data_IF_296014070007
#
_entry.id   IF_296014070007
#
_cell.length_a   1.000
_cell.length_b   1.000
_cell.length_c   1.000
_cell.angle_alpha   90.00
_cell.angle_beta   90.00
_cell.angle_gamma   90.00
#
_symmetry.space_group_name_H-M   'P 1'
#
loop_
_entity.id
_entity.type
_entity.pdbx_description
1 polymer ?
#
# COMPACT_ATOMS: atom_id res chain seq x y z
N UNK A 1 12.25 -2.85 -6.66
CA UNK A 1 13.31 -2.72 -5.90
C UNK A 1 14.50 -2.83 -6.14
N UNK A 2 14.92 -2.77 -7.40
CA UNK A 2 15.89 -2.23 -8.57
C UNK A 2 16.18 -0.52 -8.80
N UNK A 3 15.09 -0.03 -8.71
CA UNK A 3 14.96 1.08 -9.01
C UNK A 3 15.69 1.96 -7.63
N UNK A 4 15.11 1.33 -6.53
CA UNK A 4 16.09 1.86 -4.94
C UNK A 4 17.24 1.29 -5.17
N UNK A 5 17.80 0.47 -5.03
CA UNK A 5 19.26 0.39 -5.59
C UNK A 5 19.95 1.29 -6.15
N UNK A 6 19.49 1.66 -7.14
CA UNK A 6 20.27 2.65 -8.23
C UNK A 6 19.99 3.64 -7.72
N UNK A 7 18.93 4.19 -7.43
CA UNK A 7 17.99 5.60 -7.19
C UNK A 7 18.27 6.46 -5.73
N UNK A 8 17.83 5.14 -4.71
CA UNK A 8 17.22 5.67 -3.25
C UNK A 8 17.91 4.01 -2.61
N UNK A 9 19.24 4.11 -2.52
CA UNK A 9 19.57 2.90 -1.52
C UNK A 9 19.04 2.93 -0.16
N UNK A 10 18.57 3.99 0.34
CA UNK A 10 17.70 3.60 1.94
C UNK A 10 16.10 2.58 1.90
N UNK A 11 16.06 2.89 0.46
CA UNK A 11 14.46 2.06 0.07
C UNK A 11 15.03 0.04 -0.41
N UNK A 12 16.19 0.33 -0.70
CA UNK A 12 16.65 -1.07 -1.48
C UNK A 12 16.45 -2.64 -0.35
N UNK A 13 16.65 -2.01 1.06
CA UNK A 13 16.18 -3.07 1.81
C UNK A 13 14.58 -4.02 2.02
N UNK A 14 14.15 -2.54 2.26
CA UNK A 14 11.91 -2.99 2.14
C UNK A 14 12.01 -3.03 0.64
N UNK A 15 12.42 -2.54 -0.76
CA UNK A 15 11.72 -3.22 -1.95
C UNK A 15 12.25 -4.21 -2.19
N UNK A 16 13.50 -4.90 -1.83
CA UNK A 16 13.59 -6.40 -1.66
C UNK A 16 13.21 -7.30 -1.06
N UNK A 17 12.68 -6.76 0.18
CA UNK A 17 12.14 -8.22 0.64
C UNK A 17 10.63 -8.22 -0.03
N UNK A 18 9.92 -7.33 -0.57
CA UNK A 18 8.82 -7.14 -0.71
C UNK A 18 8.69 -8.04 -2.25
N UNK A 19 9.82 -7.41 -3.26
CA UNK A 19 10.12 -7.84 -4.54
C UNK A 19 10.56 -9.81 -4.30
N UNK A 20 11.19 -10.20 -3.35
CA UNK A 20 11.19 -11.25 -2.81
C UNK A 20 10.43 -12.48 -2.96
N UNK A 21 9.23 -11.81 -2.38
CA UNK A 21 8.19 -12.53 -1.89
C UNK A 21 7.00 -12.52 -2.91
N UNK A 22 6.93 -11.76 -3.44
CA UNK A 22 6.43 -11.42 -4.57
C UNK A 22 6.91 -12.83 -5.86
N UNK A 23 8.01 -12.64 -6.22
CA UNK A 23 9.00 -13.74 -6.86
C UNK A 23 8.56 -14.99 -6.63
N UNK A 24 8.67 -15.21 -5.20
CA UNK A 24 9.16 -16.51 -4.88
C UNK A 24 7.19 -16.88 -5.07
N UNK A 25 6.30 -16.41 -4.77
CA UNK A 25 4.92 -16.64 -4.46
C UNK A 25 4.33 -16.92 -6.03
N UNK A 26 4.55 -16.12 -7.26
CA UNK A 26 4.52 -16.10 -8.42
C UNK A 26 5.33 -17.10 -9.19
N UNK A 27 6.48 -17.58 -8.83
CA UNK A 27 7.50 -18.87 -9.26
C UNK A 27 6.90 -20.36 -8.23
N UNK A 28 6.07 -20.25 -7.17
CA UNK A 28 5.47 -21.73 -6.59
C UNK A 28 4.23 -21.66 -7.30
N UNK A 29 3.37 -20.35 -8.10
CA UNK A 29 2.61 -20.66 -8.77
C UNK A 29 2.69 -21.37 -10.12
N UNK A 30 3.85 -21.64 -10.42
CA UNK A 30 4.18 -21.76 -12.03
C UNK A 30 4.89 -20.60 -12.87
N UNK A 31 5.20 -19.78 -12.43
CA UNK A 31 5.45 -18.70 -13.64
C UNK A 31 6.41 -18.31 -13.45
N UNK A 32 7.34 -17.93 -14.74
CA UNK A 32 8.44 -17.62 -14.89
C UNK A 32 8.83 -16.11 -14.69
N UNK A 33 9.37 -15.40 -13.66
CA UNK A 33 9.32 -14.19 -13.03
C UNK A 33 10.21 -13.52 -13.98
N UNK A 34 10.17 -12.54 -14.55
CA UNK A 34 11.50 -11.43 -15.20
C UNK A 34 11.55 -10.24 -13.76
N UNK A 35 12.73 -9.93 -14.17
CA UNK A 35 12.85 -8.48 -13.06
C UNK A 35 13.99 -7.54 -13.65
N UNK A 36 13.82 -6.03 -13.86
CA UNK A 36 14.84 -5.39 -14.52
C UNK A 36 16.40 -5.78 -13.67
N UNK A 37 17.07 -5.53 -14.76
CA UNK A 37 18.60 -5.76 -14.48
C UNK A 37 19.37 -4.41 -14.71
N UNK A 38 18.78 -3.56 -15.35
CA UNK A 38 19.66 -1.91 -15.12
C UNK A 38 18.63 -0.89 -14.42
N UNK A 39 19.60 0.32 -14.25
CA UNK A 39 19.13 0.91 -13.73
C UNK A 39 18.37 2.46 -14.39
N UNK A 40 18.03 2.00 -15.67
CA UNK A 40 16.74 2.65 -16.50
C UNK A 40 15.61 1.66 -16.65
N UNK A 41 14.77 1.75 -15.22
CA UNK A 41 13.54 1.04 -14.96
C UNK A 41 12.50 1.68 -16.23
N UNK A 42 12.31 2.26 -16.99
CA UNK A 42 11.64 2.77 -17.45
C UNK A 42 12.11 2.33 -19.12
N UNK A 43 13.17 1.91 -19.29
CA UNK A 43 13.61 1.30 -20.31
C UNK A 43 13.34 -0.53 -20.56
N UNK A 44 13.93 -1.08 -18.96
CA UNK A 44 13.37 -2.28 -18.51
C UNK A 44 12.31 -2.55 -18.50
N UNK A 45 11.33 -1.72 -18.12
CA UNK A 45 10.12 -1.75 -18.17
C UNK A 45 9.62 -2.28 -20.22
N UNK A 46 9.90 -1.11 -20.78
CA UNK A 46 9.70 -1.47 -22.17
C UNK A 46 10.17 -2.77 -22.77
N UNK A 47 11.41 -3.48 -22.29
CA UNK A 47 12.37 -4.01 -22.65
C UNK A 47 11.26 -5.92 -22.51
N UNK A 48 11.31 -5.35 -21.24
CA UNK A 48 10.21 -6.92 -20.37
C UNK A 48 8.59 -7.15 -20.40
N UNK A 49 8.28 -6.11 -20.42
CA UNK A 49 6.82 -6.16 -20.02
C UNK A 49 5.97 -7.09 -21.84
N UNK A 50 6.46 -6.33 -22.32
CA UNK A 50 5.99 -7.43 -23.46
C UNK A 50 6.17 -8.60 -24.09
N UNK A 51 7.18 -9.44 -23.02
CA UNK A 51 7.00 -10.71 -23.00
C UNK A 51 6.62 -11.44 -21.52
N UNK A 52 5.62 -10.42 -21.32
CA UNK A 52 5.42 -11.32 -20.04
C UNK A 52 3.22 -10.90 -19.98
N UNK A 53 2.93 -11.90 -19.72
CA UNK A 53 1.49 -11.55 -19.17
C UNK A 53 0.87 -11.09 -18.69
N UNK A 54 0.98 -11.14 -17.46
CA UNK A 54 1.06 -9.77 -16.43
C UNK A 54 2.42 -9.25 -15.95
N UNK A 55 2.44 -8.10 -14.99
CA UNK A 55 3.35 -7.40 -14.67
C UNK A 55 2.79 -6.50 -13.59
N UNK A 56 3.36 -6.57 -12.74
CA UNK A 56 3.47 -5.77 -10.92
C UNK A 56 4.65 -4.30 -11.31
N UNK A 57 4.57 -3.32 -10.49
CA UNK A 57 5.41 -2.38 -10.63
C UNK A 57 5.70 -2.47 -8.49
N UNK A 58 6.45 -2.69 -8.41
CA UNK A 58 7.07 -2.19 -6.68
C UNK A 58 7.41 -0.53 -6.97
N UNK A 59 6.92 0.43 -6.69
CA UNK A 59 7.84 1.69 -6.75
C UNK A 59 7.38 2.91 -5.29
N UNK A 60 7.67 3.89 -5.13
CA UNK A 60 7.39 4.69 -3.49
C UNK A 60 6.29 5.70 -4.77
N UNK A 61 5.49 5.97 -3.88
CA UNK A 61 4.18 6.98 -4.37
C UNK A 61 4.19 7.61 -5.79
N UNK A 62 4.92 8.58 -5.54
CA UNK A 62 5.20 9.53 -6.21
C UNK A 62 5.59 8.93 -7.57
N UNK A 63 6.24 7.78 -7.64
CA UNK A 63 6.90 7.09 -9.14
C UNK A 63 6.21 6.49 -10.04
N UNK A 64 5.30 5.51 -8.86
CA UNK A 64 4.27 4.37 -9.10
C UNK A 64 3.54 4.67 -10.11
N UNK A 65 2.75 5.56 -10.47
CA UNK A 65 1.84 5.54 -11.20
C UNK A 65 2.55 6.45 -12.51
N UNK A 66 3.59 6.99 -12.82
CA UNK A 66 4.65 6.67 -13.92
C UNK A 66 5.17 5.33 -13.99
N UNK A 67 5.28 4.49 -14.00
CA UNK A 67 5.86 3.44 -13.90
C UNK A 67 4.70 2.40 -14.68
N UNK A 68 3.43 2.55 -13.66
CA UNK A 68 2.72 1.58 -13.94
C UNK A 68 1.89 1.94 -15.46
N UNK A 69 1.90 3.09 -15.66
CA UNK A 69 1.48 3.98 -16.75
C UNK A 69 2.46 3.27 -17.81
N UNK A 70 3.40 2.85 -18.11
CA UNK A 70 4.37 2.45 -19.28
C UNK A 70 4.24 1.19 -19.10
N UNK A 71 4.00 0.58 -17.73
CA UNK A 71 3.54 -0.95 -18.07
C UNK A 71 2.54 -1.27 -18.62
N UNK A 72 1.71 -0.85 -17.91
CA UNK A 72 0.21 -1.12 -18.83
C UNK A 72 -0.27 -0.84 -20.10
N UNK A 73 1.12 -0.80 -21.14
CA UNK A 73 1.10 -0.15 -22.41
C UNK A 73 1.25 -1.29 -22.97
N UNK A 74 2.20 -2.59 -22.33
CA UNK A 74 2.94 -3.39 -23.18
C UNK A 74 2.31 -5.20 -22.02
N UNK A 75 1.93 -4.54 -21.02
CA UNK A 75 1.14 -5.79 -20.13
C UNK A 75 0.06 -5.55 -19.63
N UNK A 76 -0.83 -6.93 -19.03
CA UNK A 76 -1.72 -6.62 -18.02
C UNK A 76 -1.04 -6.45 -16.75
N UNK A 77 -1.71 -5.26 -16.03
CA UNK A 77 -1.13 -5.18 -14.46
C UNK A 77 -1.74 -5.38 -13.43
N UNK A 78 -1.38 -6.33 -12.62
CA UNK A 78 -1.82 -6.94 -11.48
C UNK A 78 -1.76 -5.76 -10.41
N UNK A 79 -1.44 -5.17 -10.15
CA UNK A 79 -1.41 -3.91 -9.49
C UNK A 79 -2.34 -2.61 -9.76
N UNK A 80 -2.43 -1.71 -8.92
CA UNK A 80 -3.05 -0.44 -9.21
C UNK A 80 -3.04 0.33 -10.42
N UNK A 81 -4.07 0.10 -11.00
CA UNK A 81 -4.28 1.31 -11.83
C UNK A 81 -3.15 2.34 -11.96
N UNK A 82 -2.72 2.77 -13.10
CA UNK A 82 -1.81 4.38 -12.86
C UNK A 82 -2.78 5.34 -12.81
N UNK A 83 -3.52 5.27 -12.97
CA UNK A 83 -4.21 7.20 -12.91
C UNK A 83 -5.40 6.47 -11.09
N UNK A 84 -5.39 5.59 -10.61
CA UNK A 84 -5.82 5.34 -8.93
C UNK A 84 -4.85 5.56 -8.42
N UNK A 85 -3.43 5.36 -8.71
CA UNK A 85 -1.88 5.38 -8.25
C UNK A 85 -1.79 6.88 -8.09
N UNK A 86 -2.07 7.66 -9.05
CA UNK A 86 -1.69 8.86 -8.76
C UNK A 86 -2.29 10.14 -8.18
N UNK A 87 -4.13 9.39 -8.13
CA UNK A 87 -4.59 9.92 -6.79
C UNK A 87 -4.60 9.81 -5.69
N UNK A 88 -3.81 8.74 -5.35
CA UNK A 88 -3.47 8.16 -4.26
C UNK A 88 -2.24 8.66 -3.89
N UNK A 89 -1.37 9.06 -4.91
CA UNK A 89 -0.01 9.66 -4.53
C UNK A 89 -0.10 11.03 -4.31
N UNK A 90 -0.77 11.81 -3.96
CA UNK A 90 -1.31 13.02 -4.04
C UNK A 90 -2.56 13.02 -2.94
N UNK A 91 -1.34 13.41 -1.39
CA UNK A 91 -2.23 12.92 -0.09
C UNK A 91 -3.09 13.76 0.03
N UNK A 92 -3.14 15.06 -0.19
CA UNK A 92 -4.60 16.08 0.10
C UNK A 92 -5.08 15.44 -0.81
N UNK A 93 -5.30 15.40 -2.32
CA UNK A 93 -6.31 14.96 -3.05
C UNK A 93 -6.68 14.11 -2.08
N UNK A 94 -6.50 12.97 -2.36
CA UNK A 94 -6.76 11.57 -1.39
C UNK A 94 -7.33 11.63 -0.24
N UNK A 95 -6.76 12.98 0.77
CA UNK A 95 -8.00 12.74 1.75
C UNK A 95 -8.98 13.68 1.89
N UNK A 96 -8.91 14.78 0.76
CA UNK A 96 -10.17 15.38 0.51
C UNK A 96 -11.31 14.58 -0.29
N UNK A 97 -11.13 13.49 -1.32
CA UNK A 97 -12.09 12.47 -1.38
C UNK A 97 -12.65 11.57 -0.50
N UNK A 98 -11.73 11.24 0.35
CA UNK A 98 -12.19 10.19 1.66
C UNK A 98 -13.11 10.78 2.49
N UNK A 99 -12.84 12.43 2.82
CA UNK A 99 -13.63 13.04 3.53
C UNK A 99 -14.83 13.25 3.44
N UNK A 100 -14.62 14.14 1.46
CA UNK A 100 -16.18 14.11 1.10
C UNK A 100 -17.03 13.16 1.03
N UNK A 101 -16.63 11.94 1.26
CA UNK A 101 -17.27 10.35 1.38
C UNK A 101 -17.36 9.76 2.23
N UNK A 102 -17.44 10.36 3.76
CA UNK A 102 -17.82 10.22 4.85
C UNK A 102 -16.69 9.49 5.60
N UNK A 103 -15.80 9.38 5.13
CA UNK A 103 -14.19 8.78 5.57
C UNK A 103 -13.59 9.70 6.79
N UNK A 104 -13.47 9.12 8.09
CA UNK A 104 -12.35 9.56 8.96
C UNK A 104 -11.13 10.12 8.36
N UNK A 105 -11.18 11.16 8.39
CA UNK A 105 -9.34 11.60 7.99
C UNK A 105 -8.82 12.78 8.71
N UNK A 106 -7.79 12.37 9.47
CA UNK A 106 -7.25 14.24 10.16
C UNK A 106 -7.74 15.23 9.51
N UNK A 107 -7.88 15.96 10.15
CA UNK A 107 -8.41 18.02 9.98
C UNK A 107 -7.31 18.27 9.40
N UNK A 108 -7.35 19.58 8.56
CA UNK A 108 -6.16 20.32 7.99
C UNK A 108 -5.58 21.03 8.57
N UNK A 109 -4.52 20.89 9.89
CA UNK A 109 -3.73 21.25 10.81
C UNK A 109 -4.31 22.73 11.50
N UNK A 110 -5.26 22.46 11.92
CA UNK A 110 -6.09 23.76 12.61
C UNK A 110 -5.78 23.33 13.95
N UNK A 111 -4.93 22.54 14.70
CA UNK A 111 -4.38 21.75 16.52
C UNK A 111 -3.08 22.95 16.43
N UNK A 112 -2.60 23.03 17.91
CA UNK A 112 -1.31 23.45 17.92
C UNK A 112 -0.20 22.51 17.61
N UNK A 113 -0.85 21.28 18.01
CA UNK A 113 0.38 20.22 17.34
C UNK A 113 -0.26 19.67 15.99
N UNK A 114 0.32 19.34 15.16
CA UNK A 114 0.16 18.80 13.47
C UNK A 114 1.68 17.84 13.36
N UNK A 115 1.11 17.27 12.62
CA UNK A 115 1.68 15.77 11.69
C UNK A 115 2.22 16.90 10.17
N UNK A 116 3.35 17.07 10.24
CA UNK A 116 3.71 18.16 8.86
C UNK A 116 4.27 16.58 7.91
N UNK A 117 3.97 16.72 6.70
CA UNK A 117 4.44 15.82 5.72
C UNK A 117 4.64 15.97 4.11
N UNK A 118 5.60 15.15 3.21
CA UNK A 118 5.11 15.61 2.27
C UNK A 118 4.09 15.29 1.54
N UNK A 119 3.85 15.88 0.42
CA UNK A 119 2.17 15.99 -0.25
C UNK A 119 2.55 14.54 -1.33
N UNK A 120 3.60 14.24 -1.51
CA UNK A 120 3.96 13.69 -2.37
C UNK A 120 5.53 12.39 -1.53
N UNK A 121 5.29 11.40 -1.20
CA UNK A 121 6.82 10.21 -0.45
C UNK A 121 5.87 9.38 0.19
N UNK A 122 7.03 8.81 0.44
CA UNK A 122 6.42 7.15 1.11
C UNK A 122 7.35 6.64 2.17
N UNK A 123 7.40 5.81 3.44
CA UNK A 123 8.32 5.41 4.19
C UNK A 123 8.57 6.41 5.40
N UNK A 124 7.57 7.17 5.69
CA UNK A 124 7.78 8.34 6.70
C UNK A 124 8.31 9.17 6.49
N UNK A 125 9.19 9.19 5.61
CA UNK A 125 10.56 10.10 5.39
C UNK A 125 9.77 11.45 5.15
N UNK A 126 10.63 12.65 5.67
CA UNK A 126 10.25 14.07 6.39
C UNK A 126 8.70 14.55 7.21
N UNK A 127 8.19 12.92 7.85
CA UNK A 127 6.92 12.95 8.16
C UNK A 127 7.32 13.57 9.97
N UNK A 128 6.95 14.65 10.45
CA UNK A 128 7.51 15.23 11.63
C UNK A 128 6.07 15.42 12.41
N UNK A 129 6.44 15.54 13.76
CA UNK A 129 5.37 16.35 15.07
C UNK A 129 5.77 17.69 15.18
N UNK A 130 4.96 18.66 14.77
CA UNK A 130 5.77 20.06 14.46
C UNK A 130 4.70 20.84 15.08
N UNK A 131 4.72 22.00 15.51
CA UNK A 131 3.89 23.31 15.76
C UNK A 131 4.33 24.67 14.51
N UNK A 132 5.37 24.38 13.21
CA UNK A 132 5.75 25.25 12.08
C UNK A 132 4.81 24.46 11.22
N UNK A 133 4.44 25.34 10.23
CA UNK A 133 3.66 25.60 9.14
C UNK A 133 4.44 24.34 8.31
N UNK A 134 3.86 24.02 7.41
CA UNK A 134 4.51 23.30 6.36
C UNK A 134 4.97 24.08 5.29
N UNK A 135 6.49 23.26 4.82
CA UNK A 135 7.09 24.17 4.18
C UNK A 135 6.77 23.70 2.80
N UNK A 136 7.23 24.16 1.68
CA UNK A 136 6.95 24.10 0.46
C UNK A 136 6.98 22.65 -0.37
N UNK A 137 5.52 22.44 -0.48
CA UNK A 137 5.50 20.59 -1.15
C UNK A 137 5.54 19.94 0.10
N UNK A 138 4.88 20.40 1.03
CA UNK A 138 4.20 20.03 3.00
C UNK A 138 2.86 20.18 2.52
N UNK A 139 2.31 19.53 3.57
CA UNK A 139 0.94 20.03 4.01
C UNK A 139 0.86 19.27 5.10
N UNK A 140 0.09 19.76 6.27
CA UNK A 140 -0.37 19.42 7.95
C UNK A 140 -1.59 19.01 8.03
N UNK A 141 -1.39 17.85 8.72
CA UNK A 141 -2.47 17.32 9.06
C UNK A 141 -2.35 17.70 10.68
N UNK A 142 -3.79 17.68 11.56
CA UNK A 142 -3.92 17.40 13.17
C UNK A 142 -3.33 16.06 13.39
N UNK A 143 -2.53 15.88 14.78
CA UNK A 143 -2.09 15.26 14.99
C UNK A 143 -3.41 14.33 15.61
N UNK A 144 -3.68 13.40 15.52
CA UNK A 144 -4.70 11.83 16.29
C UNK A 144 -3.57 11.27 17.16
N UNK A 145 -4.01 11.16 18.01
CA UNK A 145 -3.39 10.02 19.19
C UNK A 145 -4.01 9.33 19.29
N UNK A 146 -3.64 7.70 18.99
CA UNK A 146 -4.12 6.45 18.70
C UNK A 146 -3.31 5.54 18.49
N UNK A 147 -4.06 4.36 18.51
CA UNK A 147 -3.06 3.08 18.08
C UNK A 147 -3.12 3.16 16.58
N UNK A 148 -1.56 3.09 15.85
CA UNK A 148 -1.48 2.85 14.52
C UNK A 148 -1.79 1.04 14.10
N UNK A 149 -2.51 1.53 13.18
CA UNK A 149 -2.92 0.38 12.79
C UNK A 149 -2.44 0.33 11.02
N UNK A 150 -2.71 -0.37 10.37
CA UNK A 150 -2.92 -0.86 8.46
C UNK A 150 -3.88 -2.14 8.55
N UNK A 151 -4.53 -1.76 7.45
CA UNK A 151 -5.27 -2.63 7.04
C UNK A 151 -4.94 -2.99 5.29
N UNK A 152 -4.38 -4.37 5.11
CA UNK A 152 -3.70 -4.80 4.03
C UNK A 152 -5.08 -5.56 3.29
N UNK A 153 -4.94 -5.20 1.92
CA UNK A 153 -6.70 -5.51 1.22
C UNK A 153 -6.35 -6.13 -0.62
N UNK A 154 -6.90 -6.58 -1.18
CA UNK A 154 -6.65 -6.78 -2.22
C UNK A 154 -7.81 -6.25 -3.02
N UNK A 155 -7.73 -5.21 -3.79
CA UNK A 155 -9.17 -4.83 -4.36
C UNK A 155 -9.55 -5.57 -5.78
N UNK A 156 -10.23 -6.15 -6.33
CA UNK A 156 -10.31 -6.67 -7.44
C UNK A 156 -11.00 -5.46 -8.91
N UNK A 157 -10.45 -6.39 -9.88
CA UNK A 157 -10.59 -5.83 -10.58
C UNK A 157 -12.26 -5.43 -11.20
N UNK A 158 -12.73 -4.13 -11.69
CA UNK A 158 -14.32 -3.60 -12.04
C UNK A 158 -14.24 -4.59 -13.78
N UNK A 159 -15.19 -5.42 -13.63
CA UNK A 159 -15.27 -6.43 -15.90
C UNK A 159 -16.57 -6.61 -15.29
N UNK A 160 -17.06 -5.13 -16.55
CA UNK A 160 -18.66 -5.34 -17.10
C UNK A 160 -18.48 -4.29 -18.39
N UNK A 161 -19.54 -4.92 -19.13
CA UNK A 161 -20.16 -3.91 -20.75
C UNK A 161 -20.22 -2.85 -20.20
N UNK A 162 -20.50 -1.94 -20.93
CA UNK A 162 -20.88 -0.27 -21.16
C UNK A 162 -22.09 -0.24 -20.97
N UNK A 163 -23.32 -1.27 -20.55
CA UNK A 163 -24.71 -1.05 -19.92
C UNK A 163 -24.61 -1.38 -18.49
N UNK A 164 -23.66 -2.11 -18.01
CA UNK A 164 -24.07 -2.59 -16.94
C UNK A 164 -23.34 -1.65 -15.67
N UNK A 165 -24.32 -1.65 -14.73
CA UNK A 165 -23.83 -0.80 -13.29
C UNK A 165 -23.45 -2.10 -12.52
N UNK A 166 -21.91 -1.23 -12.02
CA UNK A 166 -21.03 -2.25 -11.73
C UNK A 166 -20.94 -2.81 -10.00
N UNK A 167 -20.82 -4.33 -10.00
CA UNK A 167 -20.48 -4.81 -8.71
C UNK A 167 -19.41 -5.75 -8.86
N UNK A 168 -18.25 -5.23 -8.36
CA UNK A 168 -17.27 -5.72 -8.62
C UNK A 168 -17.16 -6.50 -7.05
N UNK A 169 -16.51 -7.16 -6.99
CA UNK A 169 -16.08 -8.25 -5.44
C UNK A 169 -16.14 -7.27 -4.45
N UNK A 170 -16.57 -7.18 -3.28
CA UNK A 170 -15.63 -6.11 -2.13
C UNK A 170 -13.95 -6.04 -1.96
N UNK A 171 -13.62 -5.84 -1.80
CA UNK A 171 -11.55 -6.23 -1.76
C UNK A 171 -11.26 -7.02 -0.47
N UNK A 172 -10.80 -8.04 -0.83
CA UNK A 172 -10.23 -8.80 -0.25
C UNK A 172 -9.65 -8.67 1.27
N UNK A 173 -9.87 -8.27 2.06
CA UNK A 173 -8.95 -7.85 3.09
C UNK A 173 -8.12 -9.23 3.25
N UNK A 174 -6.77 -9.25 3.84
CA UNK A 174 -5.55 -9.54 3.87
C UNK A 174 -5.33 -10.22 5.12
N UNK A 175 -5.13 -8.96 6.03
CA UNK A 175 -4.74 -8.81 7.48
C UNK A 175 -5.28 -7.52 7.86
N UNK A 176 -5.30 -7.03 9.36
CA UNK A 176 -4.83 -5.95 10.12
C UNK A 176 -3.75 -6.35 10.53
N UNK A 177 -2.93 -5.25 10.63
CA UNK A 177 -1.47 -5.19 11.23
C UNK A 177 -1.55 -3.65 12.13
N UNK A 178 -0.29 -4.20 12.98
CA UNK A 178 -0.03 -3.44 13.83
C UNK A 178 1.47 -2.49 13.54
N UNK A 179 1.76 -0.99 13.38
CA UNK A 179 2.27 -0.42 13.19
C UNK A 179 3.22 0.01 14.24
N UNK A 180 4.64 0.02 14.27
CA UNK A 180 5.58 -0.32 15.11
C UNK A 180 6.39 1.21 15.04
N UNK A 181 5.49 2.34 15.45
CA UNK A 181 6.17 3.83 15.16
C UNK A 181 6.83 4.55 16.39
N UNK A 182 7.91 5.27 16.30
CA UNK A 182 8.86 5.69 16.65
C UNK A 182 8.64 7.34 16.95
N UNK A 183 8.18 7.67 17.54
CA UNK A 183 8.81 9.25 17.77
C UNK A 183 10.13 9.69 18.01
N UNK A 184 10.87 10.62 17.50
CA UNK A 184 12.36 10.70 17.75
C UNK A 184 12.52 12.29 18.52
N UNK A 185 13.43 12.65 19.00
CA UNK A 185 13.60 13.88 19.82
C UNK A 185 13.66 15.10 18.63
N UNK A 186 13.70 14.44 17.73
CA UNK A 186 14.00 15.68 16.65
C UNK A 186 12.39 16.06 15.88
N UNK A 187 11.26 15.52 16.66
CA UNK A 187 10.08 15.45 16.05
C UNK A 187 9.77 14.42 15.22
N UNK A 188 10.71 13.82 14.55
CA UNK A 188 10.04 13.14 13.06
C UNK A 188 9.79 11.38 14.02
N UNK A 189 8.53 10.81 12.54
CA UNK A 189 8.01 9.52 13.29
C UNK A 189 8.81 8.80 12.02
N UNK A 190 9.18 7.32 12.58
CA UNK A 190 9.68 6.49 12.25
C UNK A 190 8.81 5.71 11.70
N UNK A 191 8.99 4.52 10.69
CA UNK A 191 8.29 3.24 10.89
C UNK A 191 9.40 2.55 11.10
N UNK A 192 9.39 2.01 11.72
CA UNK A 192 9.69 0.64 12.70
C UNK A 192 9.36 -1.18 12.37
N UNK A 193 8.42 -0.74 11.57
CA UNK A 193 8.36 -2.50 11.11
C UNK A 193 6.86 -2.62 11.40
N UNK A 194 6.36 -3.88 11.91
CA UNK A 194 4.79 -3.68 12.76
C UNK A 194 4.97 -5.32 12.77
N UNK A 195 3.21 -5.71 13.05
CA UNK A 195 3.28 -7.41 13.74
C UNK A 195 1.58 -7.85 12.75
N UNK A 196 1.35 -8.66 12.30
CA UNK A 196 0.91 -9.24 11.98
C UNK A 196 0.08 -10.72 12.04
N UNK A 197 -0.94 -11.15 12.18
CA UNK A 197 -2.01 -10.71 11.93
C UNK A 197 -2.65 -10.25 13.26
N UNK A 198 -3.25 -8.89 13.42
CA UNK A 198 -3.78 -8.46 14.57
C UNK A 198 -4.97 -8.55 14.77
N UNK A 199 -5.31 -9.38 16.34
CA UNK A 199 -6.90 -9.31 16.44
C UNK A 199 -7.48 -7.96 17.49
N UNK A 200 -8.13 -7.32 16.82
CA UNK A 200 -8.77 -5.89 17.61
C UNK A 200 -9.90 -5.81 17.88
N UNK A 201 -10.41 -5.36 19.35
CA UNK A 201 -11.56 -5.47 19.74
C UNK A 201 -12.79 -4.84 18.40
N UNK A 202 -11.81 -3.49 17.57
CA UNK A 202 -12.86 -2.79 16.82
C UNK A 202 -12.44 -3.43 15.41
N UNK A 203 -12.10 -4.65 15.02
CA UNK A 203 -11.49 -5.33 13.96
C UNK A 203 -12.65 -5.12 12.66
N UNK A 204 -13.94 -5.48 12.67
CA UNK A 204 -14.77 -5.16 11.57
C UNK A 204 -15.17 -3.71 11.07
N UNK A 205 -14.80 -2.69 12.25
CA UNK A 205 -15.11 -0.87 12.06
C UNK A 205 -13.83 -0.62 10.90
N UNK A 206 -12.27 -0.85 11.50
CA UNK A 206 -11.36 -1.08 11.16
C UNK A 206 -10.90 -1.82 9.67
N UNK A 207 -11.80 -2.75 9.17
CA UNK A 207 -12.07 -3.16 8.04
C UNK A 207 -12.79 -2.71 6.80
N UNK A 208 -14.06 -1.75 7.88
CA UNK A 208 -15.17 -1.17 6.82
C UNK A 208 -14.70 -0.24 6.42
N UNK A 209 -13.95 0.18 7.35
CA UNK A 209 -13.23 1.59 7.02
C UNK A 209 -12.57 1.76 6.09
N UNK A 210 -11.65 0.71 5.90
CA UNK A 210 -10.57 0.17 4.72
C UNK A 210 -10.92 -0.20 3.77
N UNK A 211 -11.83 -0.96 3.62
CA UNK A 211 -12.85 -1.59 2.63
C UNK A 211 -13.50 -0.28 1.39
N UNK A 212 -13.88 0.54 2.77
CA UNK A 212 -14.95 1.54 1.70
C UNK A 212 -14.10 2.60 1.49
N UNK A 213 -12.52 2.97 1.84
CA UNK A 213 -11.84 3.90 1.29
C UNK A 213 -11.10 3.46 0.08
N UNK A 214 -10.86 1.95 0.22
CA UNK A 214 -10.21 1.12 -1.54
C UNK A 214 -11.41 1.70 -2.30
N UNK A 215 -12.45 1.29 -1.96
CA UNK A 215 -13.55 1.42 -3.13
C UNK A 215 -13.54 3.37 -3.63
N UNK A 216 -13.64 3.49 -2.59
CA UNK A 216 -14.19 5.31 -2.68
C UNK A 216 -13.01 5.83 -4.16
N UNK A 217 -11.50 4.86 -3.68
CA UNK A 217 -10.55 5.50 -4.68
C UNK A 217 -10.44 4.65 -5.97
N UNK A 218 -11.20 3.82 -5.85
CA UNK A 218 -11.37 2.22 -7.27
C UNK A 218 -9.79 1.91 -7.13
N UNK A 219 -8.89 1.55 -5.84
CA UNK A 219 -7.93 1.17 -6.22
C UNK A 219 -8.10 -0.47 -6.58
N UNK A 220 -6.96 -1.19 -7.47
CA UNK A 220 -7.00 -2.33 -7.70
C UNK A 220 -5.29 -2.95 -7.02
N UNK A 221 -5.77 -4.65 -7.18
CA UNK A 221 -4.50 -5.33 -6.82
C UNK A 221 -4.29 -5.05 -4.90
N UNK A 222 -3.50 -4.93 -4.83
CA UNK A 222 -3.07 -4.58 -3.45
C UNK A 222 -3.06 -3.52 -2.97
N UNK A 223 -3.40 -3.25 -2.26
CA UNK A 223 -3.37 -2.41 -1.58
C UNK A 223 -3.83 -2.04 0.10
N UNK A 224 -2.45 -1.10 1.04
CA UNK A 224 -2.44 -1.02 2.45
C UNK A 224 -3.25 0.63 2.79
N UNK A 225 -4.35 0.45 3.78
CA UNK A 225 -4.93 1.75 4.67
C UNK A 225 -4.20 2.05 5.58
N UNK A 226 -3.12 2.55 6.03
CA UNK A 226 -2.89 3.50 7.01
C UNK A 226 -3.95 4.23 8.01
N UNK A 227 -4.19 3.58 9.30
CA UNK A 227 -4.86 3.83 10.35
C UNK A 227 -4.48 4.25 12.03
N UNK A 228 -5.13 5.62 12.10
CA UNK A 228 -4.80 6.05 13.59
C UNK A 228 -6.26 5.62 14.05
N UNK A 229 -6.17 4.72 15.02
CA UNK A 229 -7.58 4.40 15.70
C UNK A 229 -7.57 4.90 17.03
N UNK A 230 -8.43 5.87 16.89
CA UNK A 230 -8.57 6.50 17.98
C UNK A 230 -10.24 6.80 18.31
N UNK A 231 -11.41 7.92 18.93
CA UNK A 231 -12.62 7.63 18.63
C UNK A 231 -12.87 7.00 17.35
N UNK A 232 -12.32 7.51 16.13
CA UNK A 232 -12.38 7.13 15.03
C UNK A 232 -11.96 6.15 14.68
N UNK A 233 -11.74 5.43 13.18
CA UNK A 233 -10.57 4.74 12.63
C UNK A 233 -10.50 5.86 11.19
N UNK A 234 -9.27 6.93 11.87
CA UNK A 234 -8.88 8.03 11.19
C UNK A 234 -7.81 7.27 9.78
N UNK A 235 -8.45 7.61 8.71
CA UNK A 235 -7.48 6.94 7.14
C UNK A 235 -6.47 8.34 6.94
N UNK A 236 -5.22 8.12 7.97
CA UNK A 236 -3.95 8.84 7.92
C UNK A 236 -3.00 8.77 6.13
N UNK A 237 -2.88 7.52 5.62
CA UNK A 237 -2.82 7.26 4.39
C UNK A 237 -3.40 5.95 3.43
N UNK A 238 -3.29 6.22 2.09
CA UNK A 238 -3.05 5.02 1.29
C UNK A 238 -2.33 4.84 0.36
N UNK A 239 -1.57 3.77 0.55
CA UNK A 239 -0.76 3.27 -0.45
C UNK A 239 -1.42 2.22 -1.62
N UNK A 240 -1.04 2.68 -2.42
CA UNK A 240 -2.28 1.79 -3.77
C UNK A 240 -0.94 0.36 -4.39
N UNK A 241 -0.23 0.27 -3.30
CA UNK A 241 0.69 -0.77 -3.87
C UNK A 241 1.55 -1.47 -2.40
N UNK A 242 2.57 -2.55 -2.69
CA UNK A 242 2.46 -3.24 -1.90
C UNK A 242 3.12 -2.97 -0.96
N UNK A 243 3.12 -3.13 0.28
CA UNK A 243 3.71 -2.33 1.90
C UNK A 243 4.84 -3.59 2.26
N UNK A 244 5.39 -3.51 3.31
CA UNK A 244 5.99 -3.98 4.09
C UNK A 244 6.10 -5.07 4.53
N UNK A 245 4.25 -4.79 5.25
CA UNK A 245 3.45 -5.69 5.94
C UNK A 245 2.77 -6.93 5.04
N UNK A 246 3.66 -7.20 3.91
CA UNK A 246 3.15 -8.44 2.62
C UNK A 246 4.12 -9.39 3.13
N UNK A 247 5.32 -8.94 3.36
CA UNK A 247 6.55 -10.53 4.39
C UNK A 247 5.97 -11.05 5.43
N UNK A 248 5.06 -10.05 6.51
CA UNK A 248 4.51 -10.81 7.60
C UNK A 248 3.34 -11.55 6.73
N UNK A 249 2.43 -10.83 6.19
CA UNK A 249 1.28 -11.48 6.44
C UNK A 249 1.53 -13.19 5.07
N UNK A 250 2.38 -12.99 4.13
CA UNK A 250 2.66 -14.15 3.27
C UNK A 250 3.56 -14.92 4.06
N UNK A 251 4.11 -14.72 5.36
CA UNK A 251 5.01 -15.79 6.63
C UNK A 251 3.39 -16.73 7.31
N UNK A 252 2.39 -15.61 7.30
CA UNK A 252 1.60 -16.49 8.28
C UNK A 252 -0.07 -17.05 6.94
N UNK A 253 0.37 -16.66 5.93
CA UNK A 253 -1.17 -16.54 4.68
C UNK A 253 -0.54 -18.52 3.99
N UNK A 254 -1.67 -19.05 4.37
CA UNK A 254 -1.99 -20.43 3.30
C UNK A 254 -1.82 -19.85 1.74
N UNK A 255 -2.74 -19.28 1.35
CA UNK A 255 -2.81 -19.22 0.18
C UNK A 255 -1.75 -18.39 -0.63
N UNK A 256 -1.56 -18.36 -2.21
CA UNK A 256 -0.25 -17.70 -2.48
C UNK A 256 -1.01 -15.91 -3.19
N UNK A 257 -0.60 -15.31 -2.67
CA UNK A 257 -0.38 -13.70 -3.47
C UNK A 257 -0.37 -13.68 -4.67
N UNK A 258 0.40 -14.46 -5.11
CA UNK A 258 0.61 -13.92 -6.72
C UNK A 258 -0.69 -14.48 -7.10
N UNK A 259 -1.22 -15.90 -6.78
CA UNK A 259 -2.59 -16.13 -7.50
C UNK A 259 -3.82 -15.29 -6.94
N UNK A 260 -3.85 -14.85 -5.88
CA UNK A 260 -5.07 -13.74 -5.22
C UNK A 260 -4.54 -12.67 -6.43
N UNK A 261 -3.76 -12.32 -6.51
CA UNK A 261 -3.34 -11.15 -7.25
C UNK A 261 -3.80 -10.77 -9.08
N UNK A 262 -3.47 -11.90 -9.28
CA UNK A 262 -3.88 -12.88 -10.67
C UNK A 262 -5.28 -12.81 -10.99
N UNK A 263 -5.70 -13.33 -9.58
CA UNK A 263 -7.86 -13.54 -9.86
C UNK A 263 -8.02 -12.36 -9.79
N UNK A 264 -7.63 -11.67 -9.13
CA UNK A 264 -8.46 -10.01 -8.59
C UNK A 264 -8.03 -8.97 -10.01
N UNK A 265 -7.06 -9.19 -10.66
CA UNK A 265 -7.07 -8.34 -12.09
C UNK A 265 -7.93 -8.94 -12.97
N UNK A 266 -8.71 -9.89 -12.56
CA UNK A 266 -9.72 -10.50 -13.96
C UNK A 266 -11.31 -10.61 -13.87
N UNK A 267 -11.09 -9.75 -11.68
CA UNK A 267 -12.74 -9.71 -11.27
C UNK A 267 -12.77 -10.93 -10.64
N UNK A 268 -12.13 -12.11 -10.40
CA UNK A 268 -12.35 -12.86 -9.89
C UNK A 268 -12.00 -12.84 -7.93
N UNK A 269 -11.18 -14.50 -7.49
CA UNK A 269 -10.28 -14.15 -5.96
C UNK A 269 -11.46 -15.04 -5.26
N UNK A 270 -10.44 -15.33 -4.33
CA UNK A 270 -11.01 -15.69 -2.72
C UNK A 270 -11.89 -14.86 -2.36
N UNK A 271 -12.75 -15.28 -1.49
CA UNK A 271 -13.92 -14.72 -0.62
C UNK A 271 -13.41 -14.21 0.65
N UNK A 272 -11.64 -15.02 1.26
CA UNK A 272 -11.23 -14.94 2.29
C UNK A 272 -9.45 -15.33 2.42
N UNK A 273 -9.13 -15.00 2.94
CA UNK A 273 -8.06 -16.10 3.00
C UNK A 273 -7.64 -16.56 4.80
N UNK A 274 -6.78 -17.59 4.55
CA UNK A 274 -6.50 -18.30 5.78
C UNK A 274 -4.82 -18.05 6.45
N UNK A 275 -5.18 -17.51 8.14
CA UNK A 275 -3.63 -16.77 8.06
C UNK A 275 -3.43 -18.22 9.44
N UNK A 276 -2.24 -18.29 9.92
CA UNK A 276 -1.71 -19.17 10.76
C UNK A 276 -1.06 -18.76 11.37
N UNK A 277 -0.61 -18.58 12.74
CA UNK A 277 -0.22 -17.77 13.46
C UNK A 277 0.32 -16.28 13.71
N UNK A 278 1.11 -15.57 14.14
CA UNK A 278 1.34 -14.45 13.76
C UNK A 278 3.00 -14.35 13.59
N UNK A 279 3.27 -12.43 13.15
CA UNK A 279 4.65 -12.90 12.66
C UNK A 279 4.86 -11.26 13.16
N UNK A 280 6.09 -11.04 13.47
CA UNK A 280 6.61 -9.54 13.24
C UNK A 280 7.37 -8.97 12.37
N UNK A 281 7.73 -8.03 11.66
CA UNK A 281 8.33 -8.14 10.66
C UNK A 281 9.10 -6.43 11.05
N UNK A 282 10.62 -6.19 10.76
CA UNK A 282 11.17 -4.79 10.49
C UNK A 282 10.54 -3.79 9.41
N UNK A 283 11.37 -2.32 9.62
CA UNK A 283 11.05 -2.13 8.66
C UNK A 283 12.01 -2.17 6.93
N UNK A 284 12.69 -3.22 6.99
CA UNK A 284 13.65 -3.45 6.51
C UNK A 284 12.98 -4.94 5.57
N UNK A 285 12.14 -5.47 6.71
CA UNK A 285 11.04 -6.56 5.46
C UNK A 285 12.17 -8.07 6.31
N UNK A 286 12.47 -8.12 6.99
CA UNK A 286 12.60 -9.44 8.13
C UNK A 286 11.67 -9.77 8.75
N UNK A 287 11.43 -11.09 8.96
CA UNK A 287 10.30 -11.35 9.28
C UNK A 287 10.74 -12.50 10.69
N UNK A 288 10.00 -12.67 11.58
CA UNK A 288 9.95 -13.84 12.88
C UNK A 288 8.53 -13.77 12.85
N UNK A 289 8.84 -15.14 13.12
CA UNK A 289 7.17 -15.86 13.28
C UNK A 289 7.18 -15.60 15.00
N UNK A 290 5.62 -15.32 15.71
CA UNK A 290 5.62 -15.28 17.07
C UNK A 290 4.75 -16.53 17.46
#
# INVERSE_FOLDING_TARGET
AEYAVFHDPRLAPEGGAMLRVLSESFARCGYEVLTPEDGDFVGEIKRLAPLCDVGLVIAPDHLLFRFTSVLEKYTHSVGCGSMNAAVCADKVQCGQILARNGIPVPGSGSNATQVVKPVLGCGSVGVCLTKEPPGKGEYAQDYIEGEHLSVSLVGSRVVGDACSFYTGKPPLLLAVNRQLIAFGDDGCIRYLGGETPVAHPRHEELVNTATRAVQILGCQGYVGVDIVLADHPYVVDVNPRITTSIVGIAACMQEEIAEILVQASKGGGPDEVHLHGRARFDSHGRVERL
#
